data_IF_044806176998
#
_entry.id   IF_044806176998
#
_cell.length_a   1.000
_cell.length_b   1.000
_cell.length_c   1.000
_cell.angle_alpha   90.00
_cell.angle_beta   90.00
_cell.angle_gamma   90.00
#
_symmetry.space_group_name_H-M   'P 1'
#
loop_
_entity.id
_entity.type
_entity.pdbx_description
1 polymer ?
#
# COMPACT_ATOMS: atom_id res chain seq x y z
N UNK A 1 8.19 1.52 0.11
CA UNK A 1 6.86 0.81 -0.29
C UNK A 1 6.82 0.92 -2.11
N UNK A 2 6.71 1.47 -3.16
CA UNK A 2 6.76 1.75 -4.26
C UNK A 2 7.97 0.96 -5.20
N UNK A 3 9.46 1.69 -4.44
CA UNK A 3 10.53 0.32 -4.53
C UNK A 3 10.59 -1.21 -4.57
N UNK A 4 9.52 -1.85 -3.44
CA UNK A 4 9.37 -2.98 -3.50
C UNK A 4 8.44 -3.58 -4.26
N UNK A 5 7.34 -2.82 -4.55
CA UNK A 5 6.29 -3.25 -5.96
C UNK A 5 7.02 -3.09 -6.78
N UNK A 6 8.19 -2.78 -7.40
CA UNK A 6 8.53 -2.60 -8.57
C UNK A 6 7.69 -2.68 -9.60
N UNK A 7 6.94 -1.60 -9.80
CA UNK A 7 5.73 -2.16 -11.13
C UNK A 7 6.26 -1.73 -12.49
N UNK A 8 5.81 -2.83 -13.31
CA UNK A 8 6.50 -3.02 -15.03
C UNK A 8 5.64 -2.25 -15.95
N UNK A 9 6.10 -1.19 -16.86
CA UNK A 9 5.41 -1.11 -18.30
C UNK A 9 4.41 -1.91 -18.37
N UNK A 10 3.02 -1.99 -18.36
CA UNK A 10 1.57 -2.28 -19.27
C UNK A 10 0.90 -3.61 -18.76
N UNK A 11 1.75 -3.28 -16.95
CA UNK A 11 1.03 -4.03 -15.80
C UNK A 11 -0.29 -3.65 -15.24
N UNK A 12 -0.88 -4.28 -14.78
CA UNK A 12 -2.15 -3.33 -13.57
C UNK A 12 -2.10 -3.53 -12.22
N UNK A 13 -1.96 -2.64 -11.56
CA UNK A 13 -1.10 -2.16 -10.13
C UNK A 13 -2.87 -1.90 -9.62
N UNK A 14 -2.98 -2.07 -8.29
CA UNK A 14 -3.98 -1.40 -7.33
C UNK A 14 -3.28 -1.10 -6.39
N UNK A 15 -3.68 0.37 -5.45
CA UNK A 15 -3.38 0.78 -4.75
C UNK A 15 -4.37 1.22 -3.73
N UNK A 16 -4.81 0.48 -2.79
CA UNK A 16 -5.46 0.18 -2.08
C UNK A 16 -6.33 1.35 -1.11
N UNK A 17 -5.15 2.16 -0.61
CA UNK A 17 -5.90 3.31 0.02
C UNK A 17 -5.10 4.60 -0.59
N UNK A 18 -4.85 4.78 -1.74
CA UNK A 18 -4.21 5.52 -2.77
C UNK A 18 -4.08 7.15 -2.13
N UNK A 19 -5.03 8.09 -1.45
CA UNK A 19 -5.31 9.36 -1.49
C UNK A 19 -4.16 9.50 -0.33
N UNK A 20 -3.11 10.97 -0.56
CA UNK A 20 -3.54 11.59 -1.92
C UNK A 20 -2.97 11.85 -3.22
N UNK A 21 -2.30 10.21 -3.42
CA UNK A 21 -1.99 9.94 -4.68
C UNK A 21 -0.68 10.03 -5.22
N UNK A 22 0.23 10.27 -4.17
CA UNK A 22 1.91 10.58 -4.06
C UNK A 22 2.37 8.83 -4.92
N UNK A 23 2.01 7.95 -3.92
CA UNK A 23 2.91 6.66 -4.42
C UNK A 23 1.83 6.36 -5.68
N UNK A 24 0.70 6.44 -6.22
CA UNK A 24 -0.46 6.29 -7.44
C UNK A 24 0.59 6.81 -8.22
N UNK A 25 0.59 7.90 -8.39
CA UNK A 25 1.60 8.92 -9.40
C UNK A 25 2.91 8.40 -9.48
N UNK A 26 3.57 7.61 -8.37
CA UNK A 26 5.19 7.05 -8.87
C UNK A 26 5.12 6.02 -9.62
N UNK A 27 4.03 4.68 -8.88
CA UNK A 27 3.77 3.96 -9.84
C UNK A 27 3.63 4.06 -10.99
N UNK A 28 2.66 4.85 -11.47
CA UNK A 28 2.53 5.47 -12.97
C UNK A 28 3.71 6.15 -13.84
N UNK A 29 4.32 7.02 -13.26
CA UNK A 29 5.40 7.52 -13.70
C UNK A 29 6.70 5.88 -14.00
N UNK A 30 6.75 5.27 -13.20
CA UNK A 30 8.00 4.09 -12.92
C UNK A 30 7.18 2.75 -14.44
N UNK A 31 5.72 3.22 -14.74
CA UNK A 31 5.20 2.36 -15.21
C UNK A 31 4.82 3.27 -16.80
N UNK A 32 5.74 3.91 -17.03
CA UNK A 32 6.26 5.20 -18.17
C UNK A 32 4.46 5.38 -18.52
N UNK A 33 3.64 5.71 -17.80
CA UNK A 33 2.05 5.59 -18.04
C UNK A 33 1.71 4.33 -19.10
N UNK A 34 2.23 3.55 -19.05
CA UNK A 34 1.55 1.85 -19.34
C UNK A 34 1.01 0.95 -18.77
N UNK A 35 -0.15 0.95 -19.22
CA UNK A 35 -0.85 -0.86 -18.44
C UNK A 35 -2.45 0.60 -17.40
N UNK A 36 -2.08 -0.16 -16.39
CA UNK A 36 -3.49 0.65 -15.51
C UNK A 36 -2.84 0.57 -13.98
N UNK A 37 -3.39 1.57 -13.58
CA UNK A 37 -3.34 1.78 -12.41
C UNK A 37 -4.48 2.33 -11.26
N UNK A 38 -5.22 1.48 -10.82
CA UNK A 38 -6.69 1.40 -9.80
C UNK A 38 -6.08 2.17 -8.56
N UNK A 39 -6.10 3.41 -8.63
CA UNK A 39 -6.21 4.17 -7.33
C UNK A 39 -7.44 4.03 -6.26
N UNK A 40 -7.68 3.48 -5.10
CA UNK A 40 -8.52 3.09 -4.75
C UNK A 40 -8.74 3.11 -3.06
N UNK A 41 -9.77 4.84 -2.56
CA UNK A 41 -9.86 5.29 -1.36
C UNK A 41 -10.95 5.84 -1.47
N UNK A 42 -11.43 5.43 0.23
CA UNK A 42 -12.71 5.71 0.76
C UNK A 42 -13.34 7.29 0.44
N UNK A 43 -12.56 8.05 0.62
CA UNK A 43 -13.08 9.45 0.66
C UNK A 43 -12.97 10.43 -0.59
N UNK A 44 -13.92 10.39 -1.43
CA UNK A 44 -14.02 11.02 -2.42
C UNK A 44 -12.99 12.37 -2.84
N UNK A 45 -13.31 12.91 -1.52
CA UNK A 45 -12.38 14.19 -1.27
C UNK A 45 -11.08 14.35 -1.58
N UNK A 46 -10.79 13.33 -0.90
CA UNK A 46 -9.12 13.12 -0.79
C UNK A 46 -8.64 12.29 -2.11
N UNK A 47 -9.60 12.04 -3.03
CA UNK A 47 -9.33 11.67 -4.72
C UNK A 47 -9.39 12.47 -5.25
N UNK A 48 -9.51 13.63 -5.15
CA UNK A 48 -9.36 15.13 -5.90
C UNK A 48 -8.47 15.23 -6.03
N UNK A 49 -7.47 15.16 -5.10
CA UNK A 49 -5.80 15.45 -5.26
C UNK A 49 -5.15 14.49 -6.33
N UNK A 50 -5.76 13.21 -6.09
CA UNK A 50 -5.15 12.24 -7.16
C UNK A 50 -5.44 12.67 -8.18
N UNK A 51 -6.63 12.93 -8.66
CA UNK A 51 -6.99 13.53 -10.04
C UNK A 51 -5.95 14.93 -10.71
N UNK A 52 -6.00 15.81 -9.36
CA UNK A 52 -5.35 16.64 -10.27
C UNK A 52 -3.66 16.50 -10.38
N UNK A 53 -3.40 15.53 -9.54
CA UNK A 53 -2.02 15.15 -9.84
C UNK A 53 -1.73 14.50 -10.97
N UNK A 54 -2.77 13.14 -11.22
CA UNK A 54 -3.36 12.74 -12.70
C UNK A 54 -2.90 13.96 -13.88
N UNK A 55 -3.57 14.82 -13.77
CA UNK A 55 -4.06 15.64 -14.98
C UNK A 55 -2.55 16.87 -14.78
N UNK A 56 -1.96 17.23 -13.73
CA UNK A 56 -0.66 17.83 -13.62
C UNK A 56 0.56 16.78 -14.68
N UNK A 57 0.68 15.92 -13.73
CA UNK A 57 1.71 14.95 -14.43
C UNK A 57 1.56 14.32 -15.71
N UNK A 58 0.40 14.66 -16.53
CA UNK A 58 -0.39 13.75 -17.77
C UNK A 58 -0.45 12.58 -17.94
N UNK A 59 -0.44 11.84 -16.66
CA UNK A 59 -0.47 10.41 -16.23
C UNK A 59 -1.84 9.68 -16.49
N UNK A 60 -1.99 9.35 -17.56
CA UNK A 60 -3.53 8.70 -18.39
C UNK A 60 -3.87 7.29 -17.66
N UNK A 61 -3.42 6.25 -17.40
CA UNK A 61 -2.94 4.59 -16.91
C UNK A 61 -3.54 5.27 -15.64
N UNK A 62 -3.52 6.13 -14.52
CA UNK A 62 -4.39 6.37 -13.26
C UNK A 62 -6.06 6.24 -13.60
N UNK A 63 -6.58 5.23 -12.54
CA UNK A 63 -8.07 5.45 -12.61
C UNK A 63 -8.37 5.62 -11.24
N UNK A 64 -8.99 6.64 -11.21
CA UNK A 64 -9.51 6.99 -9.72
C UNK A 64 -10.48 5.91 -8.69
N UNK A 65 -10.64 5.31 -7.80
CA UNK A 65 -11.96 4.91 -7.69
C UNK A 65 -12.34 5.06 -6.25
N UNK A 66 -13.45 5.80 -6.22
CA UNK A 66 -14.27 5.74 -4.58
C UNK A 66 -15.08 4.85 -4.17
N UNK A 67 -14.69 4.07 -3.50
CA UNK A 67 -14.89 2.84 -2.61
C UNK A 67 -13.98 2.43 -1.53
N UNK A 68 -14.56 1.32 -0.52
CA UNK A 68 -14.03 0.97 0.83
C UNK A 68 -12.80 0.03 0.00
N UNK A 69 -11.63 0.10 -0.36
CA UNK A 69 -10.61 -1.05 -0.38
C UNK A 69 -10.85 -2.36 -0.04
N UNK A 70 -11.68 -2.81 0.87
CA UNK A 70 -12.13 -3.79 1.51
C UNK A 70 -13.18 -4.65 0.54
N UNK A 71 -13.75 -3.86 -0.03
CA UNK A 71 -14.87 -3.64 -1.45
C UNK A 71 -14.48 -4.08 -2.40
N UNK A 72 -13.46 -4.07 -2.97
CA UNK A 72 -12.65 -3.39 -4.48
C UNK A 72 -12.82 -5.13 -5.22
N UNK A 73 -13.17 -5.21 -6.16
CA UNK A 73 -13.45 -6.21 -6.99
C UNK A 73 -12.75 -6.08 -8.42
N UNK A 74 -11.82 -7.11 -8.62
CA UNK A 74 -11.43 -7.33 -10.37
C UNK A 74 -11.89 -7.96 -11.13
N UNK A 75 -11.98 -7.65 -12.44
CA UNK A 75 -12.48 -8.46 -13.41
C UNK A 75 -11.22 -9.21 -13.57
N UNK A 76 -10.24 -8.87 -13.40
CA UNK A 76 -8.91 -9.98 -13.82
C UNK A 76 -8.13 -9.70 -12.76
N UNK A 77 -7.14 -10.36 -12.24
CA UNK A 77 -5.88 -10.16 -11.08
C UNK A 77 -5.25 -9.43 -11.31
N UNK A 78 -4.89 -8.61 -10.22
CA UNK A 78 -3.61 -7.73 -10.69
C UNK A 78 -1.95 -8.48 -10.79
N UNK A 79 -1.39 -7.49 -11.41
CA UNK A 79 -0.29 -7.75 -11.39
C UNK A 79 0.71 -7.64 -10.14
N UNK A 80 0.56 -6.37 -9.27
CA UNK A 80 0.83 -6.23 -8.18
C UNK A 80 -0.23 -5.07 -7.51
N UNK A 81 -0.30 -5.39 -6.26
CA UNK A 81 -1.43 -4.97 -5.24
C UNK A 81 -0.49 -4.01 -3.94
N UNK A 82 -0.44 -2.76 -4.23
CA UNK A 82 -0.09 -2.35 -2.92
C UNK A 82 -1.51 -1.41 -1.71
N UNK A 83 -1.06 -1.95 -0.41
CA UNK A 83 -1.15 -1.72 0.97
C UNK A 83 -0.55 -0.91 1.26
N UNK A 84 -1.02 0.41 1.07
CA UNK A 84 -0.50 1.62 1.93
C UNK A 84 -1.34 2.10 3.07
N UNK A 85 -1.73 1.09 4.29
CA UNK A 85 -2.16 1.35 5.03
C UNK A 85 -2.43 2.35 5.65
N UNK A 86 -3.87 3.02 6.01
CA UNK A 86 -3.94 3.82 6.90
C UNK A 86 -3.65 3.68 8.00
N UNK A 87 -2.82 4.31 8.98
CA UNK A 87 -2.02 3.92 10.50
C UNK A 87 -2.19 4.96 11.72
N UNK A 88 -1.52 4.12 12.88
CA UNK A 88 -1.58 5.58 13.75
C UNK A 88 -0.42 6.96 13.37
N UNK A 89 0.34 6.16 12.51
CA UNK A 89 1.40 7.49 12.30
C UNK A 89 2.42 7.69 13.01
N UNK A 90 2.40 6.81 14.14
CA UNK A 90 4.19 7.27 15.02
C UNK A 90 4.95 7.20 14.31
N UNK A 91 5.42 6.57 13.56
CA UNK A 91 7.16 6.66 12.78
C UNK A 91 7.30 8.55 12.28
N UNK A 92 6.24 8.96 11.98
CA UNK A 92 6.43 10.52 11.11
C UNK A 92 6.12 11.67 12.39
N UNK A 93 6.34 10.86 13.80
CA UNK A 93 6.05 12.11 14.87
C UNK A 93 7.07 13.23 14.81
N UNK A 94 8.36 13.10 14.39
CA UNK A 94 9.43 13.55 14.06
C UNK A 94 8.94 15.07 13.54
N UNK A 95 7.50 15.10 12.35
CA UNK A 95 7.19 16.00 11.59
C UNK A 95 6.15 16.08 11.82
N UNK A 96 5.46 15.43 12.62
CA UNK A 96 3.58 15.76 13.35
C UNK A 96 3.78 15.46 14.59
N UNK A 97 4.36 16.25 15.38
CA UNK A 97 4.80 16.41 16.76
C UNK A 97 3.47 15.98 17.92
N UNK A 98 2.27 16.73 16.98
CA UNK A 98 0.88 16.31 17.73
C UNK A 98 0.95 15.27 17.85
N UNK A 99 0.89 14.26 17.00
CA UNK A 99 0.20 13.06 16.94
C UNK A 99 0.90 12.23 18.08
N UNK A 100 2.16 12.55 18.89
CA UNK A 100 2.05 11.94 20.50
C UNK A 100 1.18 12.15 21.57
N UNK A 101 0.32 13.54 21.50
CA UNK A 101 -0.79 13.32 22.56
C UNK A 101 -2.54 13.52 22.34
N UNK A 102 -1.92 12.92 20.69
CA UNK A 102 -3.88 12.64 19.73
C UNK A 102 -4.03 11.21 19.86
N UNK A 103 -2.99 9.79 20.16
CA UNK A 103 -3.01 8.81 19.79
C UNK A 103 -3.13 7.58 20.81
N UNK A 104 -4.05 6.66 21.19
CA UNK A 104 -4.54 6.17 22.06
C UNK A 104 -4.25 4.96 21.93
N UNK A 105 -4.18 3.75 22.33
CA UNK A 105 -3.80 2.54 22.63
C UNK A 105 -5.02 1.70 21.59
N UNK A 106 -6.19 2.34 21.62
CA UNK A 106 -7.35 2.15 21.38
C UNK A 106 -7.25 2.51 19.33
N UNK A 107 -6.68 3.44 19.50
CA UNK A 107 -6.95 3.86 18.14
C UNK A 107 -5.34 2.81 17.02
N UNK A 108 -4.77 2.23 18.06
CA UNK A 108 -3.78 1.36 17.30
C UNK A 108 -4.42 0.38 16.98
N UNK A 109 -5.03 -0.43 18.19
CA UNK A 109 -5.93 -1.25 18.28
C UNK A 109 -6.68 -1.32 17.03
N UNK A 110 -7.59 -0.37 16.35
CA UNK A 110 -8.58 0.06 15.53
C UNK A 110 -7.72 0.14 13.94
N UNK A 111 -6.57 0.97 13.71
CA UNK A 111 -5.95 0.62 13.08
C UNK A 111 -5.45 -0.99 12.09
N UNK A 112 -5.22 -1.32 13.27
CA UNK A 112 -4.50 -2.72 12.79
C UNK A 112 -5.47 -3.64 12.36
N UNK A 113 -6.73 -3.38 13.33
CA UNK A 113 -8.16 -4.61 13.23
C UNK A 113 -8.18 -4.27 11.16
N UNK A 114 -8.11 -2.98 10.80
CA UNK A 114 -8.57 -2.38 9.62
C UNK A 114 -7.48 -3.26 8.29
N UNK A 115 -6.16 -2.96 9.18
CA UNK A 115 -5.58 -2.83 8.14
C UNK A 115 -4.75 -4.75 7.84
N UNK A 116 -5.20 -5.15 8.66
CA UNK A 116 -5.43 -6.61 8.49
C UNK A 116 -6.56 -7.49 7.41
N UNK A 117 -8.10 -6.26 7.62
CA UNK A 117 -8.79 -6.78 6.84
C UNK A 117 -8.33 -6.20 5.39
N UNK A 118 -7.62 -4.97 4.82
CA UNK A 118 -7.27 -4.56 3.88
C UNK A 118 -6.18 -5.29 3.25
N UNK A 119 -5.01 -5.99 4.34
CA UNK A 119 -4.40 -6.97 3.72
C UNK A 119 -5.19 -8.17 3.04
N UNK A 120 -5.77 -8.97 4.01
CA UNK A 120 -6.40 -10.16 3.53
C UNK A 120 -7.05 -9.77 2.15
N UNK A 121 -7.95 -8.83 1.87
CA UNK A 121 -8.83 -8.50 0.53
C UNK A 121 -7.96 -8.10 -0.53
N UNK A 122 -6.37 -7.60 -0.12
CA UNK A 122 -5.34 -7.40 -1.13
C UNK A 122 -4.77 -8.30 -1.91
N UNK A 123 -4.89 -9.76 -1.09
CA UNK A 123 -4.28 -11.31 -1.44
C UNK A 123 -5.49 -11.77 -2.24
N UNK A 124 -6.73 -11.34 -2.12
CA UNK A 124 -7.42 -11.68 -3.27
C UNK A 124 -7.52 -11.07 -4.72
N UNK A 125 -6.63 -9.86 -4.44
CA UNK A 125 -6.72 -9.21 -5.39
C UNK A 125 -5.46 -9.33 -6.74
N UNK A 126 -4.37 -10.00 -6.15
CA UNK A 126 -3.12 -10.59 -6.95
C UNK A 126 -3.72 -11.66 -7.78
N UNK A 127 -2.44 -11.64 -8.72
CA UNK A 127 -2.22 -12.90 -9.67
C UNK A 127 -1.36 -13.71 -8.90
N UNK A 128 -1.96 -14.94 -9.17
CA UNK A 128 -0.35 -16.09 -8.68
C UNK A 128 0.93 -15.44 -9.37
N UNK A 129 2.07 -15.46 -8.52
CA UNK A 129 3.23 -15.12 -9.26
C UNK A 129 3.16 -13.21 -9.51
N UNK A 130 2.34 -12.66 -8.60
CA UNK A 130 2.14 -11.88 -8.42
C UNK A 130 2.52 -10.68 -6.87
N UNK A 131 2.42 -9.63 -7.25
CA UNK A 131 3.55 -8.95 -5.92
C UNK A 131 2.43 -8.05 -5.05
N UNK A 132 2.74 -8.46 -3.47
CA UNK A 132 1.74 -7.89 -2.48
C UNK A 132 2.60 -7.18 -1.90
N UNK A 133 2.44 -6.00 -1.62
CA UNK A 133 3.54 -4.78 -0.77
C UNK A 133 2.57 -4.22 0.14
N UNK A 134 2.66 -4.87 1.51
CA UNK A 134 1.80 -4.02 3.06
C UNK A 134 2.71 -3.11 3.46
N UNK A 135 2.74 -1.76 3.46
CA UNK A 135 3.04 -0.81 4.28
C UNK A 135 2.59 0.46 5.13
N UNK A 136 3.11 0.85 6.17
CA UNK A 136 2.65 1.91 6.90
C UNK A 136 3.64 2.93 7.01
N UNK A 137 3.11 3.77 7.79
CA UNK A 137 4.04 5.00 8.32
C UNK A 137 4.32 5.05 9.99
N UNK A 138 4.04 3.95 10.39
CA UNK A 138 4.44 3.61 12.59
C UNK A 138 5.24 2.69 12.43
N UNK A 139 5.95 2.98 13.85
CA UNK A 139 6.28 1.80 14.30
C UNK A 139 6.27 0.66 15.20
N UNK A 140 5.00 0.71 15.42
CA UNK A 140 4.57 -0.27 16.58
C UNK A 140 4.09 -1.46 15.79
N UNK A 141 4.49 -2.65 16.58
CA UNK A 141 4.99 -4.06 16.22
C UNK A 141 3.16 -3.98 15.48
N UNK A 142 2.30 -4.13 16.16
CA UNK A 142 0.70 -4.21 16.12
C UNK A 142 0.41 -3.94 14.35
N UNK A 143 0.83 -2.77 14.17
CA UNK A 143 0.15 -1.96 13.23
C UNK A 143 1.47 -2.45 11.71
N UNK A 144 2.69 -3.47 12.01
CA UNK A 144 3.52 -3.95 10.99
C UNK A 144 3.92 -5.22 11.34
N UNK A 145 4.86 -5.71 12.13
CA UNK A 145 5.53 -6.86 11.97
C UNK A 145 4.57 -8.02 12.13
N UNK A 146 3.59 -8.05 12.99
CA UNK A 146 2.34 -8.82 13.67
C UNK A 146 1.80 -9.31 12.78
N UNK A 147 1.55 -7.89 12.28
CA UNK A 147 0.30 -8.47 11.28
C UNK A 147 0.82 -9.21 9.77
N UNK A 148 1.79 -8.70 9.52
CA UNK A 148 3.02 -9.37 8.26
C UNK A 148 3.14 -10.84 8.79
N UNK A 149 3.59 -11.33 9.67
CA UNK A 149 3.54 -12.72 10.54
C UNK A 149 2.42 -13.43 10.49
N UNK A 150 1.53 -12.83 11.39
CA UNK A 150 0.29 -13.46 11.12
C UNK A 150 -0.69 -13.10 9.78
N UNK A 151 -0.34 -12.77 8.89
CA UNK A 151 -0.35 -12.89 7.25
C UNK A 151 -0.11 -14.26 6.66
N UNK A 152 1.19 -13.93 6.56
CA UNK A 152 2.30 -15.03 6.31
C UNK A 152 1.95 -16.35 6.91
N UNK A 153 1.40 -16.40 8.10
CA UNK A 153 1.10 -18.00 8.76
C UNK A 153 -0.13 -18.40 7.98
N UNK A 154 -1.17 -17.28 8.13
CA UNK A 154 -2.46 -18.03 7.34
C UNK A 154 -2.37 -18.18 6.07
N UNK A 155 -1.33 -17.64 4.53
CA UNK A 155 -1.44 -17.63 3.78
C UNK A 155 -0.03 -18.20 3.50
N UNK A 156 0.42 -19.80 3.52
CA UNK A 156 1.74 -20.85 3.36
C UNK A 156 2.06 -20.01 1.68
N UNK A 157 0.80 -19.72 0.67
CA UNK A 157 0.66 -19.49 -0.48
C UNK A 157 2.07 -18.58 -0.96
N UNK A 158 1.68 -17.58 -0.54
CA UNK A 158 3.09 -16.52 0.04
C UNK A 158 4.40 -16.19 0.73
N UNK A 159 5.15 -16.13 -0.18
CA UNK A 159 6.32 -16.12 0.51
C UNK A 159 6.73 -14.42 0.42
N UNK A 160 8.08 -14.32 1.71
CA UNK A 160 7.77 -12.95 2.00
C UNK A 160 9.65 -12.76 1.18
N UNK A 161 9.43 -11.87 0.10
CA UNK A 161 10.54 -11.33 -0.40
C UNK A 161 11.43 -10.20 0.07
N UNK A 162 12.87 -11.11 0.74
CA UNK A 162 13.90 -9.40 0.95
C UNK A 162 14.24 -8.98 -0.32
N UNK A 163 14.38 -7.63 -0.79
CA UNK A 163 15.29 -6.99 -1.59
C UNK A 163 16.23 -7.48 -1.82
N UNK A 164 17.22 -8.52 -2.68
CA UNK A 164 18.31 -9.05 -2.79
C UNK A 164 19.72 -7.84 -2.67
N UNK A 165 19.34 -6.69 -3.40
CA UNK A 165 20.21 -5.76 -3.65
C UNK A 165 20.02 -4.41 -3.47
N UNK A 166 21.00 -3.54 -3.21
CA UNK A 166 20.76 -2.29 -3.31
C UNK A 166 20.40 -1.25 -2.07
N UNK A 167 20.29 -0.26 -2.11
CA UNK A 167 20.44 0.99 -0.85
C UNK A 167 19.12 0.21 0.26
N UNK A 168 17.79 -0.81 -0.65
CA UNK A 168 16.78 -1.24 0.09
C UNK A 168 16.80 -1.83 0.87
N UNK A 169 17.61 -3.05 -0.15
CA UNK A 169 18.33 -4.42 1.39
C UNK A 169 18.92 -3.80 2.03
N UNK A 170 20.30 -3.56 2.39
CA UNK A 170 20.84 -2.69 3.25
C UNK A 170 19.78 -2.55 4.96
N UNK A 171 18.52 -1.98 4.62
CA UNK A 171 17.66 -1.16 5.19
C UNK A 171 16.62 -2.58 6.20
N UNK A 172 16.93 -3.79 5.24
CA UNK A 172 15.43 -4.62 5.34
C UNK A 172 16.24 -5.75 6.43
N UNK A 173 15.68 -5.91 7.68
CA UNK A 173 15.77 -6.76 8.76
C UNK A 173 15.97 -8.28 8.37
N UNK A 174 16.51 -9.21 9.10
CA UNK A 174 16.32 -10.70 9.02
C UNK A 174 15.11 -11.54 9.08
N UNK A 175 14.18 -10.74 8.76
CA UNK A 175 12.75 -11.09 8.31
C UNK A 175 12.30 -10.45 7.00
N UNK A 176 13.44 -9.49 6.51
CA UNK A 176 12.84 -8.98 5.21
C UNK A 176 11.94 -7.79 5.49
N UNK A 177 11.94 -7.28 6.97
CA UNK A 177 11.10 -6.53 7.15
C UNK A 177 11.76 -4.74 7.29
N UNK A 178 11.32 -3.64 6.50
CA UNK A 178 11.85 -2.38 6.50
C UNK A 178 11.39 -1.41 7.73
#
# INVERSE_FOLDING_TARGET
>A
SVALLDPQPGETVVDLCCAPGGKTGFIAELMQDQGRVLGVDLAPGRLKRLKQHRERLGLSCIIPVAMDGRLCKLRRLADRVLVDAPCSGLGTVARRTELRWRRSVEDIATASKLQTELLEHGSTLVKPGGVLVYSTCTIEPEENSEIAEAFSTRHPEYTIEAPETGAVGELVDGRGML
#
